data_IF_002833863638
#
_entry.id   IF_002833863638
#
_cell.length_a   1.000
_cell.length_b   1.000
_cell.length_c   1.000
_cell.angle_alpha   90.00
_cell.angle_beta   90.00
_cell.angle_gamma   90.00
#
_symmetry.space_group_name_H-M   'P 1'
#
loop_
_entity.id
_entity.type
_entity.pdbx_description
1 polymer ?
#
# COMPACT_ATOMS: atom_id res chain seq x y z
N UNK A 1 10.21 4.39 11.81
CA UNK A 1 11.19 3.67 11.38
C UNK A 1 10.55 2.21 12.31
N UNK A 2 10.81 1.36 11.57
CA UNK A 2 10.30 -0.04 11.96
C UNK A 2 11.22 -0.82 13.10
N UNK A 3 11.32 0.20 14.10
CA UNK A 3 11.72 -0.01 14.84
C UNK A 3 11.33 -0.62 16.39
N UNK A 4 10.34 -1.18 15.57
CA UNK A 4 9.75 -2.09 16.22
C UNK A 4 9.80 -3.77 16.74
N UNK A 5 10.80 -4.09 16.20
CA UNK A 5 12.07 -4.83 16.78
C UNK A 5 13.28 -4.14 17.20
N UNK A 6 13.63 -4.34 18.18
CA UNK A 6 14.73 -3.85 18.66
C UNK A 6 15.92 -5.05 19.05
N UNK A 7 15.79 -6.00 18.67
CA UNK A 7 16.22 -7.43 18.87
C UNK A 7 17.11 -7.45 17.11
N UNK A 8 17.80 -8.26 16.68
CA UNK A 8 18.50 -8.68 15.81
C UNK A 8 17.13 -9.28 14.91
N UNK A 9 16.36 -9.66 14.78
CA UNK A 9 15.48 -9.27 14.02
C UNK A 9 14.85 -7.88 13.35
N UNK A 10 15.03 -7.06 14.26
CA UNK A 10 14.57 -5.72 14.37
C UNK A 10 15.75 -4.92 12.67
N UNK A 11 17.12 -5.31 13.49
CA UNK A 11 17.88 -5.03 12.32
C UNK A 11 17.81 -5.40 10.70
N UNK A 12 17.27 -6.48 10.97
CA UNK A 12 16.84 -7.20 9.35
C UNK A 12 15.80 -6.41 8.91
N UNK A 13 14.43 -6.61 9.61
CA UNK A 13 13.62 -5.42 9.03
C UNK A 13 14.10 -4.13 8.97
N UNK A 14 14.37 -3.66 9.14
CA UNK A 14 14.94 -1.91 9.00
C UNK A 14 15.94 -1.84 8.01
N UNK A 15 16.49 -3.07 7.35
CA UNK A 15 17.23 -3.23 6.11
C UNK A 15 16.32 -3.52 5.06
N UNK A 16 15.58 -4.27 5.30
CA UNK A 16 14.48 -4.72 4.42
C UNK A 16 13.74 -3.42 3.88
N UNK A 17 13.19 -2.55 4.93
CA UNK A 17 12.43 -1.69 4.78
C UNK A 17 13.64 -0.35 3.91
N UNK A 18 14.74 -0.27 4.32
CA UNK A 18 15.59 0.95 3.69
C UNK A 18 15.04 0.75 2.10
N UNK A 19 15.02 -0.66 1.64
CA UNK A 19 15.15 -1.05 0.55
C UNK A 19 13.71 -1.11 -0.38
N UNK A 20 12.65 -1.01 0.27
CA UNK A 20 11.34 -0.79 -0.08
C UNK A 20 10.84 0.02 -1.06
N UNK A 21 10.12 0.14 -1.83
CA UNK A 21 9.77 0.83 -2.93
C UNK A 21 7.81 0.76 -2.59
N UNK A 22 7.07 1.93 -2.58
CA UNK A 22 6.05 1.82 -2.34
C UNK A 22 5.58 2.60 -3.32
N UNK A 23 4.19 2.17 -4.35
CA UNK A 23 3.47 3.26 -5.13
C UNK A 23 2.09 3.41 -3.88
N UNK A 24 2.05 4.61 -3.63
CA UNK A 24 0.82 5.22 -2.71
C UNK A 24 -0.19 5.84 -3.87
N UNK A 25 -1.64 5.03 -3.69
CA UNK A 25 -2.67 5.88 -4.62
C UNK A 25 -4.20 5.78 -3.86
N UNK A 26 -3.98 7.47 -4.18
CA UNK A 26 -5.10 8.08 -3.37
C UNK A 26 -5.52 9.39 -3.49
N UNK A 27 -6.81 9.72 -3.73
CA UNK A 27 -7.40 11.29 -5.09
C UNK A 27 -6.92 12.22 -3.61
N UNK A 28 -6.74 11.90 -2.75
CA UNK A 28 -6.75 12.93 -1.43
C UNK A 28 -5.01 13.33 -1.29
N UNK A 29 -4.91 14.41 -1.45
CA UNK A 29 -3.67 15.00 -1.70
C UNK A 29 -2.58 14.86 -0.09
N UNK A 30 -3.98 15.36 0.83
CA UNK A 30 -3.04 15.19 1.62
C UNK A 30 -3.01 13.63 2.58
N UNK A 31 -3.89 13.13 2.22
CA UNK A 31 -3.50 11.89 3.11
C UNK A 31 -2.45 11.14 2.10
N UNK A 32 -2.34 11.81 0.65
CA UNK A 32 -0.44 11.03 -0.19
C UNK A 32 0.49 11.71 0.80
N UNK A 33 0.05 13.20 0.96
CA UNK A 33 1.58 13.91 1.96
C UNK A 33 1.88 13.29 3.52
N UNK A 34 0.80 12.82 4.16
CA UNK A 34 0.72 12.45 5.72
C UNK A 34 1.11 10.89 5.76
N UNK A 35 0.48 9.93 5.06
CA UNK A 35 1.34 8.47 5.00
C UNK A 35 2.52 8.68 4.15
N UNK A 36 3.01 9.25 2.86
CA UNK A 36 3.96 9.08 2.81
C UNK A 36 5.28 9.75 3.39
N UNK A 37 4.74 10.58 4.49
CA UNK A 37 5.92 10.85 5.14
C UNK A 37 6.11 9.92 6.29
N UNK A 38 4.73 9.28 6.77
CA UNK A 38 4.90 8.54 7.75
C UNK A 38 5.88 7.03 7.30
N UNK A 39 6.09 6.69 5.58
CA UNK A 39 6.61 5.64 4.97
C UNK A 39 7.71 5.85 5.14
N UNK A 40 8.36 7.23 4.86
CA UNK A 40 9.57 7.50 4.76
C UNK A 40 10.12 7.49 6.14
N UNK A 41 9.61 8.11 6.96
CA UNK A 41 9.79 8.12 8.55
C UNK A 41 10.12 6.66 8.55
N UNK A 42 9.58 5.54 8.53
CA UNK A 42 9.30 3.87 8.71
C UNK A 42 10.53 3.79 8.08
N UNK A 43 11.18 4.62 7.16
CA UNK A 43 12.33 3.68 6.43
C UNK A 43 12.30 3.32 4.96
N UNK A 44 11.47 3.44 4.33
CA UNK A 44 10.82 3.35 2.90
C UNK A 44 12.20 4.01 1.97
N UNK A 45 12.20 3.36 1.20
CA UNK A 45 13.22 4.47 0.43
C UNK A 45 12.59 4.88 -0.82
N UNK A 46 11.32 4.60 -1.00
CA UNK A 46 11.21 5.41 -2.11
C UNK A 46 9.28 5.40 -1.88
N UNK A 47 8.86 6.44 -2.43
CA UNK A 47 7.89 6.26 -2.17
C UNK A 47 6.82 7.21 -3.24
N UNK A 48 6.37 6.48 -4.04
CA UNK A 48 5.91 6.85 -5.84
C UNK A 48 4.34 7.23 -5.34
N UNK A 49 3.81 8.50 -5.79
CA UNK A 49 2.46 8.99 -5.42
C UNK A 49 1.71 8.88 -6.88
N UNK A 50 0.39 8.68 -6.49
CA UNK A 50 -0.20 9.04 -8.14
C UNK A 50 -1.89 9.05 -7.13
N UNK A 51 -2.51 9.85 -7.72
CA UNK A 51 -3.86 10.57 -7.37
C UNK A 51 -4.99 9.72 -8.07
N UNK A 52 -4.55 9.05 -9.28
CA UNK A 52 -6.04 7.98 -9.49
C UNK A 52 -5.15 7.04 -9.88
N UNK A 53 -6.33 6.01 -10.48
CA UNK A 53 -5.93 4.93 -11.24
C UNK A 53 -5.37 4.50 -12.26
N UNK A 54 -5.54 5.85 -13.51
CA UNK A 54 -5.12 6.27 -14.57
C UNK A 54 -3.22 6.25 -14.58
N UNK A 55 -3.12 7.57 -13.75
CA UNK A 55 -1.88 8.27 -13.07
C UNK A 55 -1.07 6.89 -12.63
N UNK A 56 -1.76 5.92 -11.67
CA UNK A 56 -1.12 4.72 -10.78
C UNK A 56 -0.70 4.37 -12.34
N UNK A 57 -1.09 3.68 -12.93
CA UNK A 57 -1.29 2.56 -14.55
C UNK A 57 0.07 3.05 -14.79
N UNK A 58 0.11 4.58 -15.45
CA UNK A 58 1.11 5.67 -15.89
C UNK A 58 2.51 5.36 -15.59
N UNK A 59 2.00 5.55 -14.20
CA UNK A 59 3.81 5.57 -13.37
C UNK A 59 3.89 4.33 -13.35
N UNK A 60 3.58 2.91 -13.35
CA UNK A 60 3.91 1.59 -13.57
C UNK A 60 4.35 1.13 -14.69
N UNK A 61 3.58 1.16 -15.32
CA UNK A 61 4.68 1.32 -17.27
C UNK A 61 5.79 1.90 -17.26
N UNK A 62 5.86 2.86 -16.72
CA UNK A 62 7.18 3.83 -16.56
C UNK A 62 8.71 2.91 -15.99
N UNK A 63 8.36 2.55 -14.71
CA UNK A 63 8.99 1.63 -13.63
C UNK A 63 9.66 0.89 -14.47
N UNK A 64 11.10 0.96 -14.39
CA UNK A 64 11.98 -0.26 -14.76
C UNK A 64 11.82 -1.94 -13.49
N UNK A 65 11.26 -2.13 -12.72
CA UNK A 65 11.07 -3.26 -11.88
C UNK A 65 9.48 -2.35 -11.09
N UNK A 66 8.70 -3.12 -10.65
CA UNK A 66 7.41 -3.08 -10.01
C UNK A 66 8.25 -2.67 -8.34
N UNK A 67 7.10 -2.05 -8.27
CA UNK A 67 7.10 -1.55 -6.59
C UNK A 67 6.93 -2.74 -5.42
N UNK A 68 7.75 -2.88 -4.37
CA UNK A 68 7.28 -3.92 -3.45
C UNK A 68 5.84 -4.32 -3.07
N UNK A 69 5.55 -3.00 -2.64
CA UNK A 69 4.11 -2.68 -1.72
C UNK A 69 3.41 -1.77 -2.99
N UNK A 70 1.91 -2.04 -3.14
CA UNK A 70 1.04 -0.72 -3.65
C UNK A 70 -0.06 -0.41 -2.34
N UNK A 71 -0.17 0.69 -2.21
CA UNK A 71 -1.24 1.26 -0.96
C UNK A 71 -2.20 1.66 -1.74
N UNK A 72 -3.59 0.63 -1.96
CA UNK A 72 -4.43 1.41 -2.68
C UNK A 72 -5.70 2.12 -1.94
N UNK A 73 -5.98 3.22 -2.36
CA UNK A 73 -7.89 3.67 -1.57
C UNK A 73 -8.42 3.09 -2.73
N UNK A 74 -9.59 2.50 -2.06
CA UNK A 74 -10.72 1.87 -2.85
C UNK A 74 -11.84 2.53 -3.69
N UNK A 75 -11.44 3.65 -3.36
CA UNK A 75 -12.73 4.74 -3.54
C UNK A 75 -11.98 6.28 -3.68
N UNK A 76 -11.88 6.13 -5.34
CA UNK A 76 -11.37 7.21 -5.71
C UNK A 76 -12.71 7.60 -7.42
N UNK A 77 -12.38 8.70 -7.83
CA UNK A 77 -13.01 8.75 -8.82
C UNK A 77 -12.38 8.65 -10.07
N UNK A 78 -13.67 8.27 -11.20
CA UNK A 78 -12.55 8.00 -12.46
C UNK A 78 -12.76 6.43 -11.86
N UNK A 79 -11.17 5.72 -12.45
CA UNK A 79 -11.24 4.31 -12.07
C UNK A 79 -10.82 4.14 -10.70
N UNK A 80 -11.34 3.79 -9.76
CA UNK A 80 -11.38 3.76 -8.38
C UNK A 80 -10.64 2.67 -7.77
N UNK A 81 -10.22 2.46 -6.83
CA UNK A 81 -9.23 1.38 -6.10
C UNK A 81 -9.27 -0.19 -6.89
N UNK A 82 -10.72 -0.36 -6.48
CA UNK A 82 -10.75 -1.79 -6.77
C UNK A 82 -10.44 -2.22 -8.75
N UNK A 83 -10.95 -0.87 -9.53
CA UNK A 83 -10.82 -0.94 -10.90
C UNK A 83 -9.09 -1.16 -11.52
N UNK A 84 -8.46 -0.52 -10.54
CA UNK A 84 -6.71 -0.12 -10.05
C UNK A 84 -6.35 -1.62 -10.10
N UNK A 85 -6.65 -2.10 -8.93
CA UNK A 85 -6.29 -3.65 -8.97
C UNK A 85 -6.74 -4.43 -9.62
N UNK A 86 -7.71 -4.78 -10.19
CA UNK A 86 -8.53 -5.71 -11.23
C UNK A 86 -7.29 -5.39 -12.46
N UNK A 87 -7.21 -4.12 -13.21
CA UNK A 87 -6.09 -3.95 -14.57
C UNK A 87 -4.59 -4.56 -14.00
N UNK A 88 -4.07 -4.21 -12.77
CA UNK A 88 -3.03 -4.91 -12.49
C UNK A 88 -3.06 -6.27 -12.28
N UNK A 89 -4.28 -6.96 -11.55
CA UNK A 89 -3.95 -8.76 -11.62
C UNK A 89 -4.22 -9.21 -13.39
N UNK A 90 -4.57 -7.78 -14.33
CA UNK A 90 -4.56 -8.91 -15.75
C UNK A 90 -3.07 -8.18 -15.96
N UNK A 91 -2.41 -7.61 -15.96
CA UNK A 91 -1.18 -7.20 -16.49
C UNK A 91 -0.30 -7.89 -15.19
N UNK A 92 -0.70 -9.16 -14.33
CA UNK A 92 0.16 -9.92 -13.94
C UNK A 92 1.06 -9.36 -12.70
N UNK A 93 1.06 -8.21 -12.44
CA UNK A 93 1.39 -7.80 -10.81
C UNK A 93 1.62 -8.74 -9.44
N UNK A 94 2.44 -8.65 -9.31
CA UNK A 94 2.50 -10.22 -7.84
C UNK A 94 2.98 -9.39 -6.78
N UNK A 95 3.18 -8.19 -6.61
CA UNK A 95 3.95 -7.29 -5.84
C UNK A 95 2.31 -7.53 -4.58
N UNK A 96 2.88 -7.19 -2.84
CA UNK A 96 1.75 -7.10 -2.18
C UNK A 96 1.02 -5.74 -1.96
N UNK A 97 -0.12 -6.12 -1.67
CA UNK A 97 -1.05 -4.88 -1.17
C UNK A 97 -1.88 -4.04 -0.12
N UNK A 98 -1.64 -3.14 -0.30
CA UNK A 98 -2.13 -2.93 1.71
C UNK A 98 -3.71 -2.04 0.65
N UNK A 99 -4.71 -2.03 1.26
CA UNK A 99 -5.84 -1.21 0.97
C UNK A 99 -6.45 -0.63 1.83
N UNK A 100 -6.76 0.90 1.40
CA UNK A 100 -7.37 2.00 2.39
C UNK A 100 -8.56 1.98 2.24
N UNK A 101 -9.89 2.31 3.24
CA UNK A 101 -10.55 2.20 3.09
C UNK A 101 -11.06 3.36 4.09
N UNK A 102 -12.17 4.27 3.77
CA UNK A 102 -13.33 5.03 4.74
C UNK A 102 -13.61 3.69 5.93
N UNK A 103 -14.19 4.49 7.03
CA UNK A 103 -14.68 3.74 7.68
C UNK A 103 -16.32 2.63 7.54
N UNK A 104 -17.01 3.87 6.66
CA UNK A 104 -18.29 3.11 6.00
C UNK A 104 -18.19 2.23 5.08
N UNK A 105 -17.27 2.45 4.40
CA UNK A 105 -16.98 1.90 2.86
C UNK A 105 -16.54 0.30 3.85
N UNK A 106 -15.33 0.36 4.39
CA UNK A 106 -15.26 -0.71 5.28
C UNK A 106 -16.60 -1.67 5.76
N UNK A 107 -16.99 -1.42 6.40
CA UNK A 107 -18.46 -2.04 6.95
C UNK A 107 -19.51 -2.24 5.96
N UNK A 108 -19.97 -1.66 4.47
CA UNK A 108 -20.77 -1.46 4.39
C UNK A 108 -20.27 -2.80 2.92
N UNK A 109 -18.61 -2.81 2.60
CA UNK A 109 -18.57 -3.56 0.99
C UNK A 109 -18.09 -4.98 1.64
N UNK A 110 -17.41 -5.14 3.06
CA UNK A 110 -16.87 -6.40 3.34
C UNK A 110 -15.13 -6.36 2.77
N UNK A 111 -14.43 -6.70 3.29
CA UNK A 111 -13.08 -6.40 2.30
C UNK A 111 -12.83 -8.06 1.80
N UNK A 112 -13.53 -8.95 2.57
CA UNK A 112 -13.02 -10.27 2.19
C UNK A 112 -13.91 -10.56 0.36
N UNK A 113 -15.09 -9.78 0.18
CA UNK A 113 -15.84 -9.87 -1.02
C UNK A 113 -14.69 -9.37 -1.96
N UNK A 114 -13.85 -8.47 -1.56
CA UNK A 114 -12.91 -7.56 -2.64
C UNK A 114 -11.94 -8.62 -3.10
N UNK A 115 -11.42 -9.28 -1.94
CA UNK A 115 -10.36 -10.41 -2.30
C UNK A 115 -10.99 -11.27 -3.06
N UNK A 116 -11.92 -11.81 -2.97
CA UNK A 116 -12.35 -12.76 -3.60
C UNK A 116 -12.43 -12.51 -4.85
N UNK A 117 -13.22 -11.68 -5.59
CA UNK A 117 -13.22 -11.10 -6.47
C UNK A 117 -11.63 -10.65 -7.28
N UNK A 118 -11.12 -10.37 -6.96
CA UNK A 118 -9.72 -9.83 -7.05
C UNK A 118 -8.22 -10.74 -6.99
N UNK A 119 -8.81 -11.62 -6.62
CA UNK A 119 -8.03 -12.90 -7.26
C UNK A 119 -6.74 -12.49 -5.94
N UNK A 120 -6.77 -11.96 -4.80
CA UNK A 120 -5.46 -11.57 -4.00
C UNK A 120 -5.86 -11.42 -2.45
N UNK A 121 -5.05 -11.44 -1.51
CA UNK A 121 -4.86 -11.61 -0.23
C UNK A 121 -4.32 -10.14 0.13
N UNK A 122 -4.82 -9.09 0.38
CA UNK A 122 -3.94 -8.38 0.89
C UNK A 122 -3.36 -8.25 2.00
N UNK A 123 -2.25 -7.37 2.56
CA UNK A 123 -1.13 -7.56 3.06
C UNK A 123 -1.50 -7.10 4.68
N UNK A 124 -2.58 -5.91 4.34
CA UNK A 124 -3.51 -5.64 5.27
C UNK A 124 -4.41 -4.49 5.03
N UNK A 125 -5.85 -4.09 5.93
CA UNK A 125 -6.30 -3.11 5.43
C UNK A 125 -6.34 -2.09 6.40
N UNK A 126 -6.01 -0.64 5.67
CA UNK A 126 -6.30 0.48 6.81
C UNK A 126 -7.43 1.53 6.77
N UNK A 127 -7.97 1.60 7.28
CA UNK A 127 -9.13 2.18 7.62
C UNK A 127 -8.53 4.01 8.22
N UNK A 128 -9.14 5.04 7.39
CA UNK A 128 -8.91 6.30 7.46
C UNK A 128 -10.34 6.70 8.96
N UNK A 129 -8.92 7.93 9.45
CA UNK A 129 -7.55 8.31 9.62
C UNK A 129 -6.51 6.97 9.75
N UNK A 130 -5.84 7.51 9.12
CA UNK A 130 -4.99 6.40 9.09
C UNK A 130 -3.67 6.60 10.05
N UNK A 131 -3.99 5.48 11.39
CA UNK A 131 -2.81 5.47 12.51
C UNK A 131 -1.55 5.30 11.70
N UNK A 132 -0.23 5.79 12.63
CA UNK A 132 0.95 5.50 11.82
C UNK A 132 1.30 4.17 12.48
N UNK A 133 0.85 3.49 13.95
CA UNK A 133 1.62 2.33 14.45
C UNK A 133 0.56 1.61 13.34
N UNK A 134 -0.78 1.57 12.83
CA UNK A 134 -1.33 0.11 11.88
C UNK A 134 -0.46 0.37 11.00
N UNK A 135 -0.14 1.44 9.72
CA UNK A 135 0.73 0.93 8.98
C UNK A 135 2.45 0.52 9.38
N UNK A 136 2.40 0.79 10.29
CA UNK A 136 3.86 0.51 10.64
C UNK A 136 4.02 -1.53 10.96
N UNK A 137 2.64 -1.67 11.28
CA UNK A 137 2.63 -3.30 12.26
C UNK A 137 2.73 -3.33 10.42
N UNK A 138 1.51 -2.93 9.41
CA UNK A 138 1.69 -3.95 8.16
C UNK A 138 2.61 -3.78 7.40
N UNK A 139 3.52 -2.71 7.40
CA UNK A 139 4.58 -2.17 7.00
C UNK A 139 5.70 -3.71 7.60
N UNK A 140 5.88 -3.63 9.36
CA UNK A 140 6.72 -5.05 9.82
C UNK A 140 6.39 -6.30 8.87
N UNK A 141 5.00 -6.55 8.62
CA UNK A 141 4.36 -8.04 8.70
C UNK A 141 5.00 -8.38 7.14
N UNK A 142 5.18 -7.08 6.14
CA UNK A 142 5.56 -7.62 4.88
C UNK A 142 7.40 -7.96 5.12
N UNK A 143 8.07 -6.71 5.94
CA UNK A 143 9.77 -7.08 6.16
C UNK A 143 9.65 -8.71 7.30
N UNK A 144 8.78 -9.03 7.93
CA UNK A 144 8.61 -10.47 8.61
C UNK A 144 8.72 -11.68 7.59
N UNK A 145 7.56 -11.27 6.78
CA UNK A 145 7.54 -12.62 5.64
C UNK A 145 8.08 -12.77 4.77
N UNK A 146 9.24 -12.09 4.31
CA UNK A 146 10.14 -11.93 3.35
C UNK A 146 11.86 -12.42 4.25
#
# INVERSE_FOLDING_TARGET
MIAVSTNENGAAQMIAAKNLRVLLLDDDKFTLEFVGDMLLELGVAEVIKAENGEQGLAMLAGLSSQPDILICDLSMPGMDGVGFLMHLGMQGYVGDVILISGAQQHLLSGMDMYSSKLGLIPLGTLIKPIARDELASVIARFCQGK
#
